data_IF_352003362574
#
_entry.id   IF_352003362574
#
_cell.length_a   1.000
_cell.length_b   1.000
_cell.length_c   1.000
_cell.angle_alpha   90.00
_cell.angle_beta   90.00
_cell.angle_gamma   90.00
#
_symmetry.space_group_name_H-M   'P 1'
#
loop_
_entity.id
_entity.type
_entity.pdbx_description
1 polymer ?
#
# COMPACT_ATOMS: atom_id res chain seq x y z
N UNK A 1 -19.57 -16.07 -13.72
CA UNK A 1 -18.78 -14.52 -13.74
C UNK A 1 -18.56 -14.01 -12.62
N UNK A 2 -17.84 -14.43 -11.92
CA UNK A 2 -17.33 -14.31 -10.19
C UNK A 2 -16.66 -12.49 -10.39
N UNK A 3 -17.43 -11.27 -9.60
CA UNK A 3 -17.05 -10.04 -9.37
C UNK A 3 -16.50 -10.16 -7.71
N UNK A 4 -15.36 -9.53 -7.60
CA UNK A 4 -14.43 -9.01 -6.60
C UNK A 4 -14.32 -8.03 -6.10
N UNK A 5 -15.49 -7.72 -5.30
CA UNK A 5 -15.15 -5.90 -5.45
C UNK A 5 -14.52 -5.62 -3.90
N UNK A 6 -13.70 -4.45 -3.76
CA UNK A 6 -12.60 -4.32 -3.28
C UNK A 6 -12.49 -3.10 -3.06
N UNK A 7 -13.33 -2.46 -1.57
CA UNK A 7 -12.72 -0.69 -1.27
C UNK A 7 -10.96 -0.69 -0.93
N UNK A 8 -10.52 -2.02 -0.72
CA UNK A 8 -8.87 -1.57 -0.46
C UNK A 8 -8.12 -1.69 -1.98
N UNK A 9 -7.61 -0.20 -1.58
CA UNK A 9 -6.96 0.08 -3.16
C UNK A 9 -5.81 -0.83 -3.13
N UNK A 10 -5.19 -0.97 -2.11
CA UNK A 10 -4.00 -2.08 -2.14
C UNK A 10 -4.95 -3.47 -2.69
N UNK A 11 -5.88 -3.89 -2.17
CA UNK A 11 -6.10 -5.26 -2.56
C UNK A 11 -6.25 -5.30 -4.21
N UNK A 12 -7.16 -4.26 -4.50
CA UNK A 12 -7.42 -3.85 -5.65
C UNK A 12 -5.97 -4.34 -6.81
N UNK A 13 -5.01 -3.19 -6.65
CA UNK A 13 -3.50 -3.14 -7.64
C UNK A 13 -2.97 -4.91 -7.06
N UNK A 14 -3.32 -5.07 -6.24
CA UNK A 14 -2.73 -6.56 -5.84
C UNK A 14 -3.05 -7.63 -7.05
N UNK A 15 -4.69 -7.27 -6.96
CA UNK A 15 -5.11 -8.42 -7.97
C UNK A 15 -5.35 -8.07 -9.29
N UNK A 16 -4.93 -6.69 -9.76
CA UNK A 16 -5.30 -6.34 -10.90
C UNK A 16 -3.68 -6.40 -12.08
N UNK A 17 -2.56 -6.24 -11.05
CA UNK A 17 -1.57 -5.82 -11.72
C UNK A 17 -0.23 -6.64 -11.27
N UNK A 18 -0.27 -6.84 -9.89
CA UNK A 18 1.10 -7.07 -8.93
C UNK A 18 0.69 -9.25 -8.79
N UNK A 19 -0.19 -9.81 -9.23
CA UNK A 19 -0.01 -10.53 -8.43
C UNK A 19 1.02 -11.43 -9.85
N UNK A 20 0.70 -11.22 -10.67
CA UNK A 20 1.69 -11.68 -12.36
C UNK A 20 3.21 -11.54 -11.68
N UNK A 21 3.13 -10.03 -11.91
CA UNK A 21 5.00 -9.68 -11.53
C UNK A 21 4.98 -10.62 -10.00
N UNK A 22 5.18 -10.61 -8.88
CA UNK A 22 5.03 -11.40 -7.74
C UNK A 22 5.39 -12.45 -8.42
N UNK A 23 4.20 -13.58 -8.76
CA UNK A 23 4.59 -14.69 -9.49
C UNK A 23 5.99 -15.40 -9.77
N UNK A 24 6.15 -14.18 -10.72
CA UNK A 24 7.69 -14.14 -11.44
C UNK A 24 8.90 -13.85 -10.51
N UNK A 25 8.46 -12.98 -10.11
CA UNK A 25 9.45 -12.99 -8.93
C UNK A 25 9.64 -13.80 -7.21
N UNK A 26 9.05 -14.55 -7.78
CA UNK A 26 9.17 -15.98 -6.06
C UNK A 26 8.79 -15.35 -5.38
N UNK A 27 7.67 -14.23 -5.43
CA UNK A 27 7.34 -13.67 -3.91
C UNK A 27 7.90 -12.92 -3.07
N UNK A 28 9.01 -12.65 -4.37
CA UNK A 28 10.14 -11.57 -3.46
C UNK A 28 10.23 -10.07 -4.42
N UNK A 29 10.48 -9.13 -3.63
CA UNK A 29 10.90 -7.52 -3.90
C UNK A 29 12.24 -7.33 -3.23
N UNK A 30 13.26 -7.45 -4.20
CA UNK A 30 14.44 -6.67 -3.76
C UNK A 30 15.29 -7.45 -2.94
N UNK A 31 15.37 -9.14 -2.86
CA UNK A 31 15.48 -10.33 -2.26
C UNK A 31 14.56 -10.63 -1.00
N UNK A 32 13.53 -9.86 -0.33
CA UNK A 32 12.97 -9.96 0.93
C UNK A 32 11.61 -10.64 0.01
N UNK A 33 10.79 -11.45 0.99
CA UNK A 33 9.56 -11.88 1.00
C UNK A 33 8.62 -10.56 0.38
N UNK A 34 7.89 -10.52 0.23
CA UNK A 34 6.27 -9.93 -0.08
C UNK A 34 5.79 -9.53 1.64
N UNK A 35 5.10 -9.03 1.78
CA UNK A 35 4.33 -8.94 3.21
C UNK A 35 2.58 -9.93 2.79
N UNK A 36 2.38 -10.93 3.42
CA UNK A 36 1.67 -12.01 3.68
C UNK A 36 1.81 -12.65 2.27
N UNK A 37 3.20 -13.15 1.58
CA UNK A 37 3.47 -13.99 0.95
C UNK A 37 2.25 -15.05 0.52
N UNK A 38 2.26 -15.70 1.65
CA UNK A 38 1.62 -16.88 1.69
C UNK A 38 -0.12 -16.80 1.69
N UNK A 39 -0.45 -15.73 1.93
CA UNK A 39 -2.02 -15.24 1.74
C UNK A 39 -2.07 -15.16 0.48
N UNK A 40 -1.42 -14.42 0.00
CA UNK A 40 -1.13 -13.68 -1.48
C UNK A 40 -1.34 -14.89 -2.31
N UNK A 41 -0.62 -16.04 -2.68
CA UNK A 41 -0.34 -17.24 -2.70
C UNK A 41 -1.53 -17.91 -3.25
N UNK A 42 -2.14 -18.15 -1.76
CA UNK A 42 -3.53 -18.64 -1.43
C UNK A 42 -4.50 -18.29 -2.54
N UNK A 43 -4.46 -16.65 -2.09
CA UNK A 43 -5.43 -16.19 -3.40
C UNK A 43 -5.23 -16.20 -4.51
N UNK A 44 -4.09 -16.47 -5.38
CA UNK A 44 -3.43 -16.15 -6.30
C UNK A 44 -3.75 -17.94 -6.86
N UNK A 45 -3.81 -19.00 -6.25
CA UNK A 45 -3.76 -20.15 -6.37
C UNK A 45 -5.41 -20.43 -6.61
N UNK A 46 -6.41 -19.72 -5.68
CA UNK A 46 -7.68 -19.72 -6.18
C UNK A 46 -8.07 -18.76 -7.03
N UNK A 47 -7.75 -17.73 -7.37
CA UNK A 47 -8.37 -17.34 -8.44
C UNK A 47 -7.75 -17.54 -10.30
N UNK A 48 -6.48 -18.44 -9.85
CA UNK A 48 -6.06 -18.93 -11.03
C UNK A 48 -7.35 -20.46 -11.68
N UNK A 49 -8.38 -20.51 -11.34
CA UNK A 49 -9.04 -21.20 -11.28
C UNK A 49 -10.92 -21.14 -11.69
N UNK A 50 -10.57 -19.28 -11.40
CA UNK A 50 -11.78 -18.46 -11.42
C UNK A 50 -12.01 -17.94 -12.54
N UNK A 51 -12.61 -17.54 -13.42
CA UNK A 51 -12.50 -16.03 -14.21
C UNK A 51 -13.33 -15.34 -13.62
N UNK A 52 -12.32 -14.33 -13.11
CA UNK A 52 -12.61 -13.21 -11.73
C UNK A 52 -12.43 -12.00 -12.45
N UNK A 53 -13.47 -11.07 -12.89
CA UNK A 53 -13.51 -9.60 -12.67
C UNK A 53 -13.29 -8.78 -11.63
N UNK A 54 -12.30 -8.07 -11.22
CA UNK A 54 -11.62 -7.09 -10.11
C UNK A 54 -12.60 -5.71 -10.27
N UNK A 55 -13.36 -5.31 -9.37
CA UNK A 55 -13.51 -3.92 -9.27
C UNK A 55 -12.92 -3.16 -8.15
N UNK A 56 -12.74 -2.21 -8.25
CA UNK A 56 -12.12 -1.70 -7.13
C UNK A 56 -13.48 -0.04 -6.74
N UNK A 57 -14.16 -0.57 -5.90
CA UNK A 57 -14.95 0.74 -5.35
C UNK A 57 -14.23 1.67 -4.59
N UNK A 58 -14.77 2.59 -4.94
CA UNK A 58 -14.14 3.90 -3.80
C UNK A 58 -14.78 4.47 -3.21
N UNK A 59 -14.43 4.53 -1.39
CA UNK A 59 -15.12 4.16 -0.15
C UNK A 59 -15.90 5.49 -0.05
N UNK A 60 -15.72 6.20 -0.84
CA UNK A 60 -15.63 8.22 -0.75
C UNK A 60 -16.55 8.22 -1.04
N UNK A 61 -17.92 7.52 -2.47
CA UNK A 61 -18.63 7.93 -2.57
C UNK A 61 -20.00 8.39 -1.72
N UNK A 62 -20.32 9.86 -2.02
CA UNK A 62 -21.53 10.50 -1.27
C UNK A 62 -22.74 9.01 -1.15
N UNK A 63 -23.43 8.92 -0.19
CA UNK A 63 -24.50 8.16 0.34
C UNK A 63 -25.43 8.47 -0.73
N UNK A 64 -25.80 9.72 -1.47
CA UNK A 64 -26.42 9.97 -2.27
C UNK A 64 -26.43 9.15 -3.57
N UNK A 65 -24.94 8.99 -4.15
CA UNK A 65 -24.71 8.05 -5.75
C UNK A 65 -24.71 6.84 -5.03
N UNK A 66 -24.63 6.03 -3.87
CA UNK A 66 -24.17 3.97 -3.56
C UNK A 66 -25.44 3.27 -4.26
N UNK A 67 -24.76 2.52 -5.27
CA UNK A 67 -25.18 1.49 -6.22
C UNK A 67 -25.17 0.24 -4.67
N UNK A 68 -25.57 -0.46 -5.17
CA UNK A 68 -26.38 -1.86 -4.52
C UNK A 68 -24.53 -2.41 -4.30
N UNK A 69 -23.88 -2.33 -5.32
CA UNK A 69 -22.49 -2.65 -4.93
C UNK A 69 -21.56 -2.46 -3.93
N UNK A 70 -22.36 -0.96 -3.12
CA UNK A 70 -21.24 -0.30 -2.46
C UNK A 70 -21.95 -0.57 -0.62
N UNK A 71 -23.56 -0.54 -0.82
CA UNK A 71 -24.37 -0.85 0.32
C UNK A 71 -23.96 -2.69 1.00
N UNK A 72 -23.57 -3.49 -0.07
CA UNK A 72 -22.75 -4.52 0.09
C UNK A 72 -21.50 -4.76 0.80
N UNK A 73 -20.75 -3.52 0.34
CA UNK A 73 -19.31 -3.46 0.23
C UNK A 73 -19.20 -2.67 2.19
N UNK A 74 -20.02 -1.88 2.40
CA UNK A 74 -20.04 -1.41 3.69
C UNK A 74 -21.13 -2.43 4.82
N UNK A 75 -21.69 -3.13 4.03
CA UNK A 75 -21.95 -4.48 5.18
C UNK A 75 -20.85 -4.98 5.64
N UNK A 76 -20.14 -5.74 4.52
CA UNK A 76 -19.09 -6.05 4.47
C UNK A 76 -18.00 -5.40 5.61
N UNK A 77 -17.85 -4.21 5.32
CA UNK A 77 -16.93 -3.64 6.26
C UNK A 77 -17.17 -3.69 7.81
N UNK A 78 -18.32 -3.03 8.17
CA UNK A 78 -19.46 -2.89 9.25
C UNK A 78 -18.91 -4.40 9.97
N UNK A 79 -18.73 -5.83 8.87
CA UNK A 79 -18.53 -6.85 9.44
C UNK A 79 -17.30 -7.28 10.10
N UNK A 80 -16.73 -6.76 9.20
CA UNK A 80 -15.51 -7.05 9.27
C UNK A 80 -14.67 -5.74 10.32
N UNK A 81 -15.01 -4.54 10.71
CA UNK A 81 -14.81 -3.92 11.68
C UNK A 81 -14.92 -4.35 13.14
N UNK A 82 -16.31 -5.13 13.60
CA UNK A 82 -16.60 -5.74 14.49
C UNK A 82 -15.48 -7.49 14.71
N UNK A 83 -15.41 -7.75 13.37
CA UNK A 83 -14.46 -9.29 14.06
C UNK A 83 -12.75 -8.71 14.16
N UNK A 84 -12.46 -7.65 13.43
CA UNK A 84 -11.35 -6.96 13.39
C UNK A 84 -10.84 -6.01 14.75
N UNK A 85 -11.65 -5.91 15.55
CA UNK A 85 -11.99 -4.75 16.73
C UNK A 85 -11.03 -6.39 18.08
N UNK A 86 -11.65 -7.30 17.90
CA UNK A 86 -10.51 -8.46 18.28
C UNK A 86 -8.93 -8.90 17.90
N UNK A 87 -8.89 -7.95 16.77
CA UNK A 87 -7.73 -8.65 16.27
C UNK A 87 -6.51 -7.40 16.22
N UNK A 88 -6.18 -7.51 17.22
CA UNK A 88 -4.53 -6.54 17.31
C UNK A 88 -4.30 -5.11 17.05
N UNK A 89 -4.17 -4.20 17.73
CA UNK A 89 -3.97 -2.63 16.95
C UNK A 89 -2.49 -2.99 16.43
N UNK A 90 -1.06 -3.87 16.26
CA UNK A 90 0.10 -4.31 15.94
C UNK A 90 -0.39 -3.99 14.20
N UNK A 91 -1.46 -4.70 13.90
CA UNK A 91 -1.75 -5.06 12.62
C UNK A 91 -1.97 -3.74 11.69
N UNK A 92 -2.74 -2.57 12.38
CA UNK A 92 -3.15 -1.35 11.30
C UNK A 92 -1.53 -0.50 11.49
N UNK A 93 -1.06 -0.32 12.59
CA UNK A 93 0.40 -0.07 12.49
C UNK A 93 1.72 -0.91 11.39
N UNK A 94 1.49 -1.90 11.34
CA UNK A 94 2.19 -2.24 10.42
C UNK A 94 1.63 -2.05 8.91
N UNK A 95 0.92 -1.87 8.25
CA UNK A 95 -0.01 -1.37 7.85
C UNK A 95 0.32 -0.33 7.28
N UNK A 96 0.65 0.83 7.87
CA UNK A 96 0.28 2.22 8.20
C UNK A 96 1.97 2.17 7.69
N UNK A 97 3.09 1.43 8.15
CA UNK A 97 4.19 1.89 7.83
C UNK A 97 4.68 1.09 6.45
N UNK A 98 3.79 0.43 5.70
CA UNK A 98 4.03 -0.74 4.85
C UNK A 98 3.69 0.91 3.15
N UNK A 99 2.73 1.28 3.54
CA UNK A 99 2.29 2.49 2.40
C UNK A 99 2.46 3.76 2.94
N UNK A 100 3.35 4.23 4.29
CA UNK A 100 4.48 4.93 4.12
C UNK A 100 5.78 5.07 3.10
N UNK A 101 6.08 3.40 3.41
CA UNK A 101 7.23 2.92 2.97
C UNK A 101 6.84 3.54 1.22
N UNK A 102 6.30 2.78 0.86
CA UNK A 102 5.66 3.43 -0.51
C UNK A 102 5.52 4.61 -1.38
N UNK A 103 4.68 4.93 -0.36
CA UNK A 103 4.66 6.71 -0.52
C UNK A 103 5.92 7.75 -0.49
N UNK A 104 7.11 6.89 0.27
CA UNK A 104 8.49 7.56 0.12
C UNK A 104 9.16 7.55 -1.08
N UNK A 105 8.93 5.81 -1.38
CA UNK A 105 9.53 5.74 -2.96
C UNK A 105 8.83 6.29 -3.75
N UNK A 106 7.62 6.37 -4.05
CA UNK A 106 7.55 6.56 -5.22
C UNK A 106 7.05 8.25 -5.59
N UNK A 107 7.26 8.82 -4.09
CA UNK A 107 7.56 10.17 -4.00
C UNK A 107 9.08 11.00 -4.66
N UNK A 108 9.94 9.63 -4.59
CA UNK A 108 11.25 10.14 -5.50
C UNK A 108 12.60 10.16 -4.43
N UNK A 109 11.87 9.63 -2.48
CA UNK A 109 12.64 10.07 -1.72
C UNK A 109 13.03 11.83 -1.34
N UNK A 110 11.83 12.15 -2.17
CA UNK A 110 12.27 13.74 -1.26
C UNK A 110 12.10 14.34 -0.43
N UNK A 111 11.44 13.64 0.66
CA UNK A 111 11.32 13.29 1.80
C UNK A 111 9.72 13.40 2.94
N UNK A 112 9.76 14.00 3.72
CA UNK A 112 8.53 13.79 4.23
C UNK A 112 7.16 14.40 3.51
N UNK A 113 7.18 15.84 3.42
CA UNK A 113 6.14 16.51 2.70
C UNK A 113 5.88 15.90 1.76
N UNK A 114 6.62 15.73 0.44
CA UNK A 114 6.69 14.59 -0.85
C UNK A 114 6.13 13.66 -0.88
N UNK A 115 6.54 12.68 0.75
CA UNK A 115 5.70 11.24 0.65
C UNK A 115 4.07 11.78 1.24
N UNK A 116 4.22 12.69 2.11
CA UNK A 116 2.78 12.92 2.70
C UNK A 116 1.65 13.70 1.38
N UNK A 117 2.16 14.40 0.91
CA UNK A 117 1.44 14.90 -0.71
C UNK A 117 1.35 13.68 -1.61
N UNK A 118 1.86 13.08 -1.72
CA UNK A 118 1.83 12.00 -2.45
C UNK A 118 0.80 10.57 -2.23
N UNK A 119 0.69 10.55 -0.67
CA UNK A 119 0.00 9.89 -0.14
C UNK A 119 -1.74 10.57 -0.28
N UNK A 120 -1.67 11.61 0.44
CA UNK A 120 -2.76 12.82 0.52
C UNK A 120 -3.77 12.69 -1.11
N UNK A 121 -2.91 13.09 -1.89
CA UNK A 121 -3.33 13.18 -3.64
C UNK A 121 -4.23 12.17 -4.10
N UNK A 122 -3.61 10.53 -3.21
CA UNK A 122 -4.36 9.43 -3.38
C UNK A 122 -5.83 8.65 -2.41
N UNK A 123 -5.52 9.23 -1.46
CA UNK A 123 -6.54 9.40 -0.13
C UNK A 123 -6.12 8.87 0.75
N UNK A 124 -5.11 8.41 1.19
CA UNK A 124 -4.10 7.98 1.79
C UNK A 124 -3.93 8.83 2.28
N UNK A 125 -4.42 8.99 3.98
CA UNK A 125 -3.66 9.90 5.20
C UNK A 125 -2.96 9.16 6.14
N UNK A 126 -1.44 9.56 5.61
CA UNK A 126 -0.76 8.66 6.98
C UNK A 126 -0.27 9.63 8.34
N UNK A 127 0.21 8.92 9.27
CA UNK A 127 0.42 9.76 10.31
C UNK A 127 2.11 10.04 9.86
N UNK A 128 2.14 11.21 10.83
CA UNK A 128 3.58 11.61 10.73
C UNK A 128 4.88 10.96 11.29
N UNK A 129 4.35 9.70 12.20
CA UNK A 129 5.56 9.39 12.56
C UNK A 129 5.82 8.46 11.94
N UNK A 130 4.57 7.79 11.10
CA UNK A 130 4.99 6.35 9.77
C UNK A 130 5.87 6.74 9.11
N UNK A 131 5.33 7.54 8.45
CA UNK A 131 6.74 8.94 7.52
C UNK A 131 7.83 9.16 8.04
N UNK A 132 7.58 9.51 8.68
CA UNK A 132 9.31 9.94 9.74
C UNK A 132 10.23 8.63 9.89
N UNK A 133 9.39 7.48 10.44
CA UNK A 133 10.16 6.68 10.92
C UNK A 133 10.94 5.73 9.17
N UNK A 134 9.66 5.80 8.38
CA UNK A 134 10.57 5.16 7.00
C UNK A 134 11.31 6.05 5.93
N UNK A 135 11.64 7.03 6.41
CA UNK A 135 12.28 7.92 6.03
C UNK A 135 13.89 7.96 6.65
N UNK A 136 13.68 7.69 8.37
CA UNK A 136 15.03 7.35 9.16
C UNK A 136 15.54 5.93 8.46
N UNK A 137 14.77 5.19 8.29
CA UNK A 137 15.16 3.88 8.03
C UNK A 137 15.18 3.75 6.59
N UNK A 138 15.45 4.39 5.78
CA UNK A 138 15.67 4.38 4.40
C UNK A 138 17.27 4.48 3.95
N UNK A 139 17.90 3.56 3.32
CA UNK A 139 19.30 3.66 2.76
C UNK A 139 19.30 4.17 1.68
N UNK A 140 18.49 4.38 0.91
CA UNK A 140 18.51 4.89 -0.18
C UNK A 140 18.79 6.76 -0.34
N UNK A 141 18.04 6.81 1.47
CA UNK A 141 18.49 8.51 1.68
C UNK A 141 19.51 8.67 2.36
N UNK A 142 20.16 7.82 3.23
CA UNK A 142 21.27 7.15 4.00
C UNK A 142 22.09 7.49 3.04
N UNK A 143 22.34 7.06 1.80
CA UNK A 143 23.24 7.33 0.88
C UNK A 143 23.25 8.58 0.55
N UNK A 144 22.10 9.07 -0.22
CA UNK A 144 22.03 10.75 -0.56
C UNK A 144 22.64 11.26 -0.01
N UNK A 145 22.30 11.37 1.47
CA UNK A 145 22.60 12.35 2.54
C UNK A 145 24.15 12.17 3.10
N UNK A 146 24.97 11.46 2.35
CA UNK A 146 26.33 10.84 2.77
C UNK A 146 27.13 11.53 1.06
N UNK A 147 26.31 10.93 0.70
CA UNK A 147 26.94 11.75 -0.94
C UNK A 147 27.19 13.33 -0.60
N UNK A 148 26.45 13.86 -0.19
CA UNK A 148 25.94 15.59 0.40
C UNK A 148 27.36 16.05 1.11
N UNK A 149 27.21 14.95 2.45
CA UNK A 149 28.47 15.58 3.03
C UNK A 149 29.76 15.54 2.57
N UNK A 150 30.21 14.58 1.34
CA UNK A 150 31.24 13.96 0.96
C UNK A 150 31.91 15.02 -0.02
N UNK A 151 30.64 16.08 -0.64
CA UNK A 151 31.08 16.59 -1.21
C UNK A 151 30.78 18.05 -1.26
N UNK A 152 31.20 18.86 -0.17
CA UNK A 152 31.34 20.54 0.02
C UNK A 152 31.39 20.97 -1.39
N UNK A 153 30.73 21.22 -2.34
CA UNK A 153 31.13 22.37 -3.74
C UNK A 153 32.52 23.13 -3.21
N UNK A 154 33.61 22.88 -3.82
CA UNK A 154 34.69 23.69 -3.83
C UNK A 154 34.46 24.57 -5.15
N UNK A 155 33.90 25.88 -5.17
CA UNK A 155 34.31 27.01 -5.99
C UNK A 155 34.77 27.37 -5.02
N UNK A 156 35.78 28.14 -4.62
CA UNK A 156 36.81 29.20 -5.49
C UNK A 156 36.11 29.83 -5.45
N UNK A 157 36.34 31.37 -4.93
CA UNK A 157 37.62 31.90 -4.99
C UNK A 157 37.75 33.24 -5.23
#
# INVERSE_FOLDING_TARGET
MLYLCTESWMVANALWGWLQQWKRNNWQRRGELIWAAKLWQDIAARLEKLVVKVRHIDAHVPKSQATEEHQNNNQVDQAAKIEMEQVDLDWQCKGELFIARWAHDASGHQGRDATYRWARDRGVDLSTDAISQVIHQCETCAAIKQAKRVNPVWYGG
#
